data_IF_000723516429
#
_entry.id   IF_000723516429
#
_cell.length_a   1.000
_cell.length_b   1.000
_cell.length_c   1.000
_cell.angle_alpha   90.00
_cell.angle_beta   90.00
_cell.angle_gamma   90.00
#
_symmetry.space_group_name_H-M   'P 1'
#
loop_
_entity.id
_entity.type
_entity.pdbx_description
1 polymer ?
#
# COMPACT_ATOMS: atom_id res chain seq x y z
N UNK A 1 15.85 9.84 18.48
CA UNK A 1 16.04 10.29 17.06
C UNK A 1 15.44 9.59 16.61
N UNK A 2 14.12 9.61 15.56
CA UNK A 2 13.89 8.64 14.54
C UNK A 2 13.97 9.45 13.02
N UNK A 3 14.52 9.09 12.15
CA UNK A 3 14.47 9.68 10.62
C UNK A 3 13.48 9.20 9.90
N UNK A 4 12.52 9.35 9.27
CA UNK A 4 11.46 9.19 8.23
C UNK A 4 11.19 10.17 6.94
N UNK A 5 11.65 9.21 6.04
CA UNK A 5 11.93 10.13 4.48
C UNK A 5 10.46 10.31 3.67
N UNK A 6 9.55 9.70 4.37
CA UNK A 6 7.92 9.53 3.73
C UNK A 6 6.97 10.36 4.30
N UNK A 7 6.12 9.20 5.42
CA UNK A 7 5.04 9.26 5.95
C UNK A 7 5.59 7.94 7.15
N UNK A 8 5.04 8.47 8.79
CA UNK A 8 5.04 7.68 10.00
C UNK A 8 4.11 5.79 10.12
N UNK A 9 5.15 5.30 10.28
CA UNK A 9 4.24 3.55 10.39
C UNK A 9 4.47 3.42 9.23
N UNK A 10 5.32 3.54 7.96
CA UNK A 10 5.49 3.01 7.33
C UNK A 10 5.09 2.10 5.77
N UNK A 11 5.60 1.13 5.18
CA UNK A 11 4.87 0.90 4.33
C UNK A 11 3.75 -0.28 4.84
N UNK A 12 3.72 -0.76 5.48
CA UNK A 12 2.67 -1.53 6.64
C UNK A 12 1.08 -0.49 6.28
N UNK A 13 1.54 0.41 7.07
CA UNK A 13 0.33 1.44 7.69
C UNK A 13 -0.22 2.53 6.25
N UNK A 14 0.89 2.86 5.09
CA UNK A 14 0.57 3.87 4.45
C UNK A 14 0.14 3.41 2.86
N UNK A 15 0.84 2.11 2.89
CA UNK A 15 0.61 1.36 1.01
C UNK A 15 1.05 0.00 1.08
N UNK A 16 0.69 -0.97 2.28
CA UNK A 16 0.45 -2.51 2.33
C UNK A 16 -0.11 -2.55 3.28
N UNK A 17 -0.11 -3.48 4.18
CA UNK A 17 -1.01 -4.52 4.54
C UNK A 17 -2.58 -3.71 5.24
N UNK A 18 -2.57 -2.59 5.50
CA UNK A 18 -3.70 -1.80 6.05
C UNK A 18 -4.34 -1.32 5.08
N UNK A 19 -4.21 -0.77 3.77
CA UNK A 19 -4.82 0.03 2.72
C UNK A 19 -5.54 -1.30 1.73
N UNK A 20 -4.27 -2.34 1.48
CA UNK A 20 -4.78 -3.60 1.39
C UNK A 20 -6.32 -4.17 1.84
N UNK A 21 -6.10 -4.75 3.24
CA UNK A 21 -7.09 -5.02 3.72
C UNK A 21 -8.22 -4.21 3.48
N UNK A 22 -8.51 -3.07 3.73
CA UNK A 22 -9.25 -2.33 3.22
C UNK A 22 -10.12 -2.19 2.23
N UNK A 23 -9.14 -2.59 0.60
CA UNK A 23 -9.51 -3.08 -0.63
C UNK A 23 -10.17 -4.51 -0.60
N UNK A 24 -9.49 -5.54 -0.17
CA UNK A 24 -10.28 -6.90 0.53
C UNK A 24 -11.68 -6.36 0.74
N UNK A 25 -11.65 -5.82 1.38
CA UNK A 25 -13.12 -6.07 2.24
C UNK A 25 -13.91 -5.27 1.82
N UNK A 26 -13.68 -4.34 0.91
CA UNK A 26 -15.07 -3.60 -0.09
C UNK A 26 -15.05 -4.08 -1.37
N UNK A 27 -14.42 -5.26 -1.63
CA UNK A 27 -14.52 -6.02 -2.43
C UNK A 27 -15.84 -7.21 -2.30
N UNK A 28 -15.50 -7.98 -1.11
CA UNK A 28 -16.08 -8.71 -0.52
C UNK A 28 -17.54 -8.52 -0.63
N UNK A 29 -18.20 -6.96 -0.45
CA UNK A 29 -19.63 -6.62 -0.69
C UNK A 29 -19.98 -7.03 -1.94
N UNK A 30 -19.09 -7.22 -3.31
CA UNK A 30 -19.96 -7.66 -4.63
C UNK A 30 -20.11 -9.25 -4.40
N UNK A 31 -19.83 -9.50 -3.56
CA UNK A 31 -20.27 -11.14 -3.57
C UNK A 31 -21.24 -11.41 -2.35
N UNK A 32 -21.35 -10.75 -1.40
CA UNK A 32 -22.35 -10.49 -0.51
C UNK A 32 -23.88 -10.33 -1.01
N UNK A 33 -23.58 -9.50 -2.21
CA UNK A 33 -24.99 -8.76 -2.86
C UNK A 33 -25.67 -9.71 -3.53
N UNK A 34 -24.16 -10.73 -4.16
CA UNK A 34 -25.78 -11.71 -5.39
C UNK A 34 -25.56 -12.55 -4.51
N UNK A 35 -24.98 -12.87 -2.93
CA UNK A 35 -25.47 -14.32 -1.70
C UNK A 35 -27.04 -13.66 -1.05
N UNK A 36 -27.13 -12.46 -1.35
CA UNK A 36 -28.18 -11.88 -0.30
C UNK A 36 -29.35 -12.29 -1.11
N UNK A 37 -29.71 -12.23 -2.47
CA UNK A 37 -30.33 -12.89 -3.20
C UNK A 37 -31.55 -14.20 -2.55
N UNK A 38 -30.61 -15.39 -2.82
CA UNK A 38 -30.55 -16.42 -2.33
C UNK A 38 -31.60 -16.40 -0.75
N UNK A 39 -31.18 -15.34 -0.22
CA UNK A 39 -31.73 -15.20 1.16
C UNK A 39 -32.82 -14.63 1.34
N UNK A 40 -33.80 -14.18 -0.13
CA UNK A 40 -34.78 -13.83 -0.49
C UNK A 40 -34.99 -11.74 -0.31
N UNK A 41 -33.68 -11.37 -0.25
CA UNK A 41 -33.36 -10.04 -0.66
C UNK A 41 -33.22 -9.82 -1.98
N UNK A 42 -34.15 -8.25 -2.09
CA UNK A 42 -33.64 -7.61 -3.36
C UNK A 42 -33.14 -6.31 -3.35
N UNK A 43 -32.35 -6.62 -3.88
CA UNK A 43 -31.33 -4.95 -3.97
C UNK A 43 -31.52 -4.38 -5.45
N UNK A 44 -31.66 -3.52 -5.37
CA UNK A 44 -31.25 -2.36 -6.70
C UNK A 44 -29.65 -2.69 -6.84
N UNK A 45 -29.61 -2.79 -8.66
CA UNK A 45 -28.11 -3.12 -8.58
C UNK A 45 -27.18 -2.17 -8.05
N UNK A 46 -26.12 -2.25 -7.14
CA UNK A 46 -25.26 -1.78 -6.37
C UNK A 46 -24.02 -0.95 -7.23
N UNK A 47 -23.72 0.27 -6.95
CA UNK A 47 -22.93 1.21 -7.67
C UNK A 47 -21.61 1.20 -6.72
N UNK A 48 -20.58 0.56 -7.28
CA UNK A 48 -19.40 0.86 -6.84
C UNK A 48 -18.75 2.07 -7.20
N UNK A 49 -18.49 3.00 -6.34
CA UNK A 49 -17.35 4.56 -6.17
C UNK A 49 -16.39 4.04 -5.81
N UNK A 50 -15.00 3.95 -6.79
CA UNK A 50 -13.63 4.37 -6.40
C UNK A 50 -13.19 5.06 -5.50
N UNK A 51 -13.35 6.40 -6.15
CA UNK A 51 -13.08 7.88 -5.21
C UNK A 51 -13.37 7.81 -3.73
N UNK A 52 -14.74 7.61 -3.32
CA UNK A 52 -15.50 6.93 -1.75
C UNK A 52 -14.49 6.03 -1.65
N UNK A 53 -14.03 4.97 -2.48
CA UNK A 53 -13.26 4.00 -1.45
C UNK A 53 -11.42 4.37 -1.12
N UNK A 54 -10.97 5.39 -1.84
CA UNK A 54 -9.82 6.05 -2.04
C UNK A 54 -9.49 7.00 -0.82
N UNK A 55 -10.82 7.69 -1.27
CA UNK A 55 -10.83 8.91 -0.08
C UNK A 55 -11.23 8.32 1.43
N UNK A 56 -11.89 6.94 1.91
CA UNK A 56 -11.86 6.64 2.74
C UNK A 56 -10.66 5.60 3.45
N UNK A 57 -10.07 5.15 2.73
CA UNK A 57 -8.95 5.02 2.82
C UNK A 57 -7.20 5.56 3.28
N UNK A 58 -7.65 6.82 2.82
CA UNK A 58 -7.02 8.13 3.01
C UNK A 58 -6.90 8.86 4.56
N UNK A 59 -8.62 8.58 4.60
CA UNK A 59 -9.00 9.41 6.16
C UNK A 59 -8.04 8.24 7.06
N UNK A 60 -8.28 7.35 6.95
CA UNK A 60 -7.83 6.12 8.00
C UNK A 60 -6.43 5.86 7.86
N UNK A 61 -5.75 5.98 7.00
CA UNK A 61 -4.19 6.17 7.01
C UNK A 61 -3.62 7.27 7.51
N UNK A 62 -3.86 8.12 7.15
CA UNK A 62 -3.47 9.97 8.24
C UNK A 62 -4.46 9.61 9.79
N UNK A 63 -5.38 8.93 10.44
CA UNK A 63 -5.44 8.46 11.29
C UNK A 63 -4.56 7.60 12.20
N UNK A 64 -4.09 7.09 11.34
CA UNK A 64 -2.97 5.95 11.81
C UNK A 64 -1.87 6.67 12.12
N UNK A 65 -1.38 7.22 10.82
CA UNK A 65 0.00 8.12 10.88
C UNK A 65 -0.10 9.09 11.95
N UNK A 66 -1.02 9.94 12.76
CA UNK A 66 -1.16 11.08 13.25
C UNK A 66 -0.72 9.50 14.66
N UNK A 67 -1.72 8.88 15.24
CA UNK A 67 -1.43 8.04 16.11
C UNK A 67 0.02 7.38 16.10
N UNK A 68 0.65 6.93 15.15
CA UNK A 68 2.27 6.66 15.28
C UNK A 68 3.48 7.68 15.49
N UNK A 69 2.67 9.04 15.44
CA UNK A 69 3.36 10.80 15.36
C UNK A 69 3.07 10.57 16.70
N UNK A 70 2.24 10.64 17.56
CA UNK A 70 1.90 10.82 18.45
C UNK A 70 2.29 10.08 19.67
N UNK A 71 2.72 8.58 19.50
CA UNK A 71 3.65 7.50 20.05
C UNK A 71 4.70 7.79 20.38
N UNK A 72 5.47 8.32 19.07
CA UNK A 72 6.90 8.65 19.28
C UNK A 72 7.05 9.56 20.13
N UNK A 73 6.42 11.13 20.01
CA UNK A 73 6.26 12.61 20.68
C UNK A 73 6.32 11.56 22.21
N UNK A 74 5.28 11.15 22.73
CA UNK A 74 4.77 10.81 24.20
C UNK A 74 5.87 10.24 24.71
N UNK A 75 7.00 9.27 23.73
CA UNK A 75 8.17 8.38 23.78
C UNK A 75 9.24 9.29 24.42
N UNK A 76 9.44 10.82 24.13
CA UNK A 76 9.77 11.60 23.88
C UNK A 76 10.97 11.37 23.19
N UNK A 77 10.38 10.37 21.46
CA UNK A 77 11.40 10.88 20.18
C UNK A 77 11.80 11.77 19.38
N UNK A 78 12.68 12.33 19.30
CA UNK A 78 12.57 13.43 18.12
C UNK A 78 12.49 12.93 17.16
N UNK A 79 11.15 13.09 16.05
CA UNK A 79 11.11 12.41 15.13
C UNK A 79 11.38 13.99 13.98
N UNK A 80 12.34 13.43 13.06
CA UNK A 80 12.72 14.19 11.69
C UNK A 80 12.38 13.60 9.91
N UNK A 81 11.63 14.21 10.02
CA UNK A 81 11.26 14.07 8.27
C UNK A 81 12.46 14.40 6.86
N UNK A 82 13.02 13.13 7.53
CA UNK A 82 13.87 13.49 6.39
C UNK A 82 15.07 12.05 6.14
N UNK A 83 15.04 11.72 5.06
CA UNK A 83 16.34 11.08 4.40
C UNK A 83 17.52 10.85 4.95
N UNK A 84 17.75 9.74 6.19
CA UNK A 84 19.22 9.55 6.85
C UNK A 84 20.05 8.94 5.74
N UNK A 85 20.90 9.55 5.81
CA UNK A 85 22.58 8.01 5.38
C UNK A 85 23.54 8.37 6.29
N UNK A 86 23.98 6.92 6.33
CA UNK A 86 25.32 6.84 7.31
C UNK A 86 26.30 7.03 5.97
N UNK A 87 27.10 8.53 7.50
CA UNK A 87 27.97 8.82 6.56
C UNK A 87 30.00 8.22 7.49
N UNK A 88 29.18 7.24 8.67
CA UNK A 88 30.86 6.71 9.41
C UNK A 88 29.88 5.59 10.06
N UNK A 89 30.42 4.70 10.95
CA UNK A 89 29.94 3.78 11.75
C UNK A 89 29.07 4.56 12.98
N UNK A 90 29.59 5.79 13.43
CA UNK A 90 28.66 6.50 14.46
C UNK A 90 27.44 7.95 14.00
N UNK A 91 28.31 8.37 12.98
CA UNK A 91 26.90 9.40 12.17
C UNK A 91 26.44 9.33 10.89
N UNK A 92 25.03 10.22 11.13
CA UNK A 92 24.39 10.02 10.03
C UNK A 92 23.95 11.12 10.04
N UNK A 93 23.98 11.51 8.70
CA UNK A 93 23.72 12.69 8.20
C UNK A 93 22.29 12.58 7.53
N UNK A 94 21.19 13.90 7.66
CA UNK A 94 20.16 14.26 7.63
C UNK A 94 19.97 15.19 5.80
N UNK A 95 19.49 14.30 5.00
CA UNK A 95 19.86 15.00 3.55
C UNK A 95 19.20 16.40 3.13
N UNK A 96 17.95 16.60 3.88
CA UNK A 96 16.90 17.71 3.80
C UNK A 96 17.80 19.39 4.18
N UNK A 97 18.67 18.90 5.63
CA UNK A 97 19.31 19.95 5.97
C UNK A 97 20.45 19.87 6.26
N UNK A 98 21.27 19.02 5.86
CA UNK A 98 22.88 19.01 6.52
C UNK A 98 23.26 18.54 7.27
N UNK A 99 22.28 18.12 8.24
CA UNK A 99 22.66 17.75 9.85
C UNK A 99 23.14 16.44 10.21
N UNK A 100 24.55 16.50 10.48
CA UNK A 100 25.15 15.60 10.86
C UNK A 100 24.73 15.03 12.46
N UNK A 101 24.48 13.93 12.96
CA UNK A 101 24.19 13.66 14.20
C UNK A 101 24.83 12.31 14.01
N UNK A 102 25.26 12.40 15.72
CA UNK A 102 26.29 10.99 16.03
C UNK A 102 25.48 10.45 17.10
N UNK A 103 25.37 9.15 17.00
CA UNK A 103 24.39 8.45 18.11
C UNK A 103 25.30 7.14 18.64
N UNK A 104 25.53 6.83 19.81
CA UNK A 104 26.39 5.26 20.03
C UNK A 104 25.68 4.11 19.45
N UNK A 105 24.24 4.35 19.19
CA UNK A 105 23.59 2.96 19.03
C UNK A 105 23.05 3.45 17.11
N UNK A 106 22.66 2.79 16.20
CA UNK A 106 22.23 3.00 15.03
C UNK A 106 21.53 1.66 14.61
N UNK A 107 19.99 1.47 14.90
CA UNK A 107 18.72 0.67 14.12
C UNK A 107 18.78 1.39 12.45
N UNK A 108 18.99 0.00 11.83
CA UNK A 108 18.46 0.38 10.73
C UNK A 108 16.63 -0.56 10.13
N UNK A 109 16.05 0.42 9.73
CA UNK A 109 14.93 -0.31 9.63
C UNK A 109 14.37 0.24 8.71
N UNK A 110 14.94 0.87 7.57
CA UNK A 110 14.44 0.85 6.08
C UNK A 110 13.75 0.31 5.15
N UNK A 111 13.27 -1.17 5.43
CA UNK A 111 12.60 -1.68 5.06
C UNK A 111 13.07 -2.03 3.47
N UNK A 112 12.01 -2.92 2.72
CA UNK A 112 12.34 -3.58 1.23
C UNK A 112 10.96 -1.91 0.22
N UNK A 113 11.37 -2.33 -0.74
CA UNK A 113 11.00 -1.39 -1.90
C UNK A 113 10.29 -2.25 -3.42
N UNK A 114 9.45 -2.65 -3.77
CA UNK A 114 9.30 -3.12 -5.52
C UNK A 114 10.19 -3.18 -6.19
N UNK A 115 10.67 -4.44 -6.47
CA UNK A 115 11.70 -4.65 -7.70
C UNK A 115 10.69 -4.75 -8.96
N UNK A 116 11.36 -4.05 -9.84
CA UNK A 116 11.00 -3.65 -11.52
C UNK A 116 11.57 -5.30 -12.43
N UNK A 117 10.98 -6.01 -12.58
CA UNK A 117 11.41 -6.83 -14.08
C UNK A 117 12.15 -5.69 -15.17
N UNK A 118 13.12 -6.06 -15.68
CA UNK A 118 14.04 -5.25 -16.86
C UNK A 118 13.41 -6.13 -18.35
N UNK A 119 12.70 -4.89 -18.97
CA UNK A 119 11.91 -5.25 -20.48
C UNK A 119 11.55 -3.78 -20.60
N UNK A 120 11.72 -3.68 -22.00
CA UNK A 120 11.02 -2.62 -22.64
C UNK A 120 9.27 -1.91 -22.21
N UNK A 121 8.82 -0.87 -21.78
CA UNK A 121 7.80 -0.43 -21.43
C UNK A 121 7.55 -1.05 -19.99
N UNK A 122 8.40 -1.45 -19.09
CA UNK A 122 8.11 -1.54 -17.59
C UNK A 122 7.80 0.15 -16.85
N UNK A 123 8.18 1.00 -17.32
CA UNK A 123 8.35 2.27 -16.96
C UNK A 123 7.07 3.00 -16.88
N UNK A 124 5.90 2.51 -18.07
CA UNK A 124 4.66 2.93 -18.02
C UNK A 124 3.80 1.69 -17.13
N UNK A 125 4.26 0.85 -15.85
CA UNK A 125 3.75 -0.08 -15.10
C UNK A 125 3.73 1.17 -13.67
N UNK A 126 2.78 0.55 -13.06
CA UNK A 126 2.46 0.75 -11.66
C UNK A 126 3.54 -0.07 -10.56
N UNK A 127 3.69 -0.28 -9.64
CA UNK A 127 3.43 -0.79 -8.31
C UNK A 127 2.69 -1.16 -7.24
N UNK A 128 2.50 -1.49 -6.29
CA UNK A 128 2.05 -1.57 -4.68
C UNK A 128 1.90 -0.33 -4.26
N UNK A 129 3.06 0.75 -4.54
CA UNK A 129 3.37 1.70 -4.15
C UNK A 129 1.90 2.67 -4.79
N UNK A 130 1.98 2.62 -5.92
CA UNK A 130 0.72 3.75 -6.54
C UNK A 130 -0.64 3.21 -6.75
N UNK A 131 -0.73 1.84 -6.64
CA UNK A 131 -2.11 0.95 -6.90
C UNK A 131 -3.62 1.67 -6.20
N UNK A 132 -3.13 2.45 -4.27
CA UNK A 132 -4.31 2.37 -3.71
C UNK A 132 -4.78 4.14 -4.24
N UNK A 133 -3.81 4.75 -4.98
CA UNK A 133 -4.27 5.97 -5.17
C UNK A 133 -5.02 6.45 -7.04
N UNK A 134 -5.17 5.50 -7.24
CA UNK A 134 -5.21 5.59 -8.74
C UNK A 134 -6.47 6.66 -8.75
N UNK A 135 -6.24 7.79 -9.72
CA UNK A 135 -7.79 8.35 -9.69
C UNK A 135 -8.71 8.08 -10.07
N UNK A 136 -9.16 6.93 -10.95
CA UNK A 136 -9.86 6.25 -11.59
C UNK A 136 -9.21 4.83 -11.48
N UNK A 137 -10.68 4.21 -11.29
CA UNK A 137 -10.19 2.58 -11.59
C UNK A 137 -10.35 2.14 -13.10
N UNK A 138 -8.90 1.36 -13.47
CA UNK A 138 -8.97 0.95 -15.34
C UNK A 138 -9.71 0.20 -15.62
N UNK A 139 -10.07 0.60 -16.62
CA UNK A 139 -11.25 -0.53 -17.67
C UNK A 139 -10.66 -1.97 -17.82
N UNK A 140 -8.91 -2.18 -17.98
CA UNK A 140 -8.30 -3.20 -17.92
C UNK A 140 -7.71 -3.29 -17.06
N UNK A 141 -7.43 -4.19 -16.53
CA UNK A 141 -5.76 -4.17 -15.73
C UNK A 141 -4.93 -5.49 -15.98
N UNK A 142 -3.66 -5.41 -16.28
CA UNK A 142 -3.14 -6.87 -16.35
C UNK A 142 -2.04 -6.35 -14.68
N UNK A 143 -1.86 -8.09 -13.94
CA UNK A 143 -0.58 -7.80 -13.13
C UNK A 143 -0.01 -8.81 -13.46
N UNK A 144 1.43 -8.14 -13.42
CA UNK A 144 2.48 -8.94 -13.65
C UNK A 144 3.48 -9.23 -12.12
N UNK A 145 3.35 -10.77 -12.25
CA UNK A 145 3.81 -11.56 -11.25
C UNK A 145 2.72 -12.65 -10.42
N UNK A 146 3.15 -13.31 -9.81
CA UNK A 146 2.09 -14.30 -9.17
C UNK A 146 2.22 -14.85 -7.55
N UNK A 147 2.98 -13.55 -6.81
CA UNK A 147 3.51 -13.85 -5.31
C UNK A 147 2.37 -13.56 -4.93
N UNK A 148 2.35 -13.49 -3.30
CA UNK A 148 1.36 -12.51 -2.05
C UNK A 148 0.66 -11.63 -2.76
N UNK A 149 1.64 -10.39 -3.41
CA UNK A 149 1.08 -8.98 -3.41
C UNK A 149 0.42 -8.84 -4.56
N UNK A 150 0.97 -9.88 -5.13
CA UNK A 150 0.00 -10.14 -7.08
C UNK A 150 -1.56 -10.45 -6.62
N UNK A 151 -1.36 -11.76 -6.17
CA UNK A 151 -2.78 -12.44 -5.51
C UNK A 151 -3.72 -11.42 -5.01
N UNK A 152 -2.97 -10.85 -3.89
CA UNK A 152 -3.73 -9.89 -3.06
C UNK A 152 -4.57 -8.56 -3.38
N UNK A 153 -3.91 -8.53 -4.75
CA UNK A 153 -4.57 -7.33 -5.49
C UNK A 153 -5.60 -7.77 -6.40
N UNK A 154 -5.11 -8.96 -7.28
CA UNK A 154 -5.87 -9.95 -7.99
C UNK A 154 -7.53 -9.90 -7.89
N UNK A 155 -7.59 -10.65 -6.82
CA UNK A 155 -8.86 -11.09 -6.59
C UNK A 155 -9.46 -9.76 -6.39
N UNK A 156 -9.57 -9.34 -5.03
CA UNK A 156 -10.01 -7.75 -4.93
C UNK A 156 -10.49 -6.87 -6.18
N UNK A 157 -9.23 -6.47 -6.69
CA UNK A 157 -9.61 -5.30 -8.02
C UNK A 157 -10.17 -6.26 -9.18
N UNK A 158 -10.49 -7.46 -9.47
CA UNK A 158 -11.13 -8.05 -10.72
C UNK A 158 -12.53 -7.98 -10.17
N UNK A 159 -13.13 -8.38 -8.39
CA UNK A 159 -14.44 -8.10 -8.06
C UNK A 159 -14.66 -7.10 -7.90
N UNK A 160 -14.32 -5.61 -7.41
CA UNK A 160 -14.80 -4.94 -7.57
C UNK A 160 -14.64 -3.97 -8.95
N UNK A 161 -14.08 -4.59 -9.83
CA UNK A 161 -14.16 -4.36 -11.37
C UNK A 161 -15.28 -5.21 -12.20
N UNK A 162 -16.29 -5.85 -11.50
CA UNK A 162 -17.19 -6.53 -12.49
C UNK A 162 -17.81 -7.00 -13.68
N UNK A 163 -17.78 -5.61 -14.75
CA UNK A 163 -17.93 -5.26 -16.15
C UNK A 163 -16.58 -5.21 -16.71
N UNK A 164 -15.17 -5.73 -16.43
CA UNK A 164 -13.77 -5.31 -16.84
C UNK A 164 -13.31 -6.27 -16.83
N UNK A 165 -12.09 -6.15 -18.15
CA UNK A 165 -11.37 -7.59 -18.22
C UNK A 165 -10.04 -7.22 -17.20
N UNK A 166 -9.66 -8.44 -16.25
CA UNK A 166 -9.04 -8.63 -15.67
C UNK A 166 -7.99 -9.73 -15.80
N UNK A 167 -6.61 -10.09 -15.84
CA UNK A 167 -5.77 -11.03 -16.26
C UNK A 167 -4.51 -11.22 -15.38
N UNK A 168 -4.38 -12.49 -15.19
CA UNK A 168 -3.37 -13.24 -14.61
C UNK A 168 -2.70 -13.73 -14.86
N UNK A 169 -1.29 -13.87 -15.30
CA UNK A 169 -0.17 -15.08 -15.80
C UNK A 169 -0.92 -16.55 -15.42
N UNK A 170 -0.67 -17.11 -16.60
CA UNK A 170 -1.26 -18.95 -16.57
C UNK A 170 -0.22 -19.56 -15.79
N UNK A 171 0.81 -19.57 -15.48
CA UNK A 171 1.83 -20.51 -14.39
C UNK A 171 1.99 -20.27 -13.58
N UNK A 172 2.20 -21.24 -12.77
CA UNK A 172 1.98 -21.40 -10.52
C UNK A 172 2.26 -20.02 -10.24
N UNK A 173 0.54 -19.74 -9.59
CA UNK A 173 0.59 -19.24 -8.57
C UNK A 173 1.07 -19.39 -7.06
N UNK A 174 1.55 -18.57 -6.50
CA UNK A 174 2.24 -18.35 -4.88
C UNK A 174 3.22 -19.45 -5.32
N UNK A 175 4.16 -19.86 -6.27
CA UNK A 175 5.53 -20.92 -6.19
C UNK A 175 5.79 -20.27 -5.13
N UNK A 176 6.41 -20.94 -4.36
CA UNK A 176 7.66 -20.30 -3.78
C UNK A 176 9.33 -20.51 -4.71
N UNK A 177 9.84 -19.16 -5.20
CA UNK A 177 11.34 -19.59 -5.65
C UNK A 177 12.08 -20.07 -4.03
#
# INVERSE_FOLDING_TARGET
MLAEEYRLGGTCVIRGCVPKKLFVYASRFSDTFDEAAEFGWRLSLPHFDWPSLVAAKDREIARLEGLYGAGQESAGVEVVRSRAVLEDAHTVRLLKSGRRVRARTILIATGPRPELPRFDGIELGITSDAVFDLKTFPRKLVIGGAGYIAMAFAGPLCRVGKRRHCRLPRKQCLARL
#
